data_IF_098284228637
#
_entry.id   IF_098284228637
#
_cell.length_a   1.000
_cell.length_b   1.000
_cell.length_c   1.000
_cell.angle_alpha   90.00
_cell.angle_beta   90.00
_cell.angle_gamma   90.00
#
_symmetry.space_group_name_H-M   'P 1'
#
loop_
_entity.id
_entity.type
_entity.pdbx_description
1 polymer ?
#
# COMPACT_ATOMS: atom_id res chain seq x y z
N UNK A 1 -13.71 -22.50 16.28
CA UNK A 1 -13.12 -21.65 14.21
C UNK A 1 -14.31 -21.99 13.95
N UNK A 2 -15.14 -20.50 12.59
CA UNK A 2 -16.03 -20.07 12.60
C UNK A 2 -16.33 -20.22 11.17
N UNK A 3 -15.56 -20.39 9.96
CA UNK A 3 -15.40 -20.66 9.02
C UNK A 3 -14.36 -21.14 8.07
N UNK A 4 -14.34 -22.33 7.68
CA UNK A 4 -13.20 -23.39 7.46
C UNK A 4 -13.03 -22.85 5.74
N UNK A 5 -13.89 -22.14 5.42
CA UNK A 5 -13.20 -21.96 4.17
C UNK A 5 -12.78 -21.02 3.26
N UNK A 6 -12.33 -20.07 4.24
CA UNK A 6 -12.09 -18.55 4.26
C UNK A 6 -10.72 -18.99 3.48
N UNK A 7 -9.95 -17.84 2.53
CA UNK A 7 -8.69 -18.28 1.54
C UNK A 7 -8.01 -17.22 2.52
N UNK A 8 -6.63 -17.13 2.25
CA UNK A 8 -6.09 -15.99 3.16
C UNK A 8 -6.44 -14.81 2.74
N UNK A 9 -6.48 -13.86 1.38
CA UNK A 9 -7.40 -13.18 0.96
C UNK A 9 -8.12 -12.47 2.03
N UNK A 10 -9.49 -13.49 2.41
CA UNK A 10 -10.56 -13.34 3.02
C UNK A 10 -10.43 -13.15 4.49
N UNK A 11 -9.20 -13.27 4.56
CA UNK A 11 -8.58 -13.33 6.46
C UNK A 11 -8.76 -11.74 6.08
N UNK A 12 -7.41 -11.28 5.12
CA UNK A 12 -6.98 -9.99 5.60
C UNK A 12 -7.85 -8.68 5.20
N UNK A 13 -8.93 -9.37 4.31
CA UNK A 13 -10.14 -8.19 4.05
C UNK A 13 -10.99 -8.36 5.03
N UNK A 14 -11.11 -9.66 6.19
CA UNK A 14 -11.81 -9.28 7.16
C UNK A 14 -11.19 -8.60 8.65
N UNK A 15 -9.83 -8.66 8.40
CA UNK A 15 -9.09 -7.89 9.60
C UNK A 15 -9.04 -5.87 8.92
N UNK A 16 -8.82 -6.12 7.82
CA UNK A 16 -9.08 -4.26 7.52
C UNK A 16 -10.82 -3.98 7.53
N UNK A 17 -12.00 -4.98 7.29
CA UNK A 17 -13.25 -4.42 7.43
C UNK A 17 -13.45 -4.31 8.88
N UNK A 18 -12.79 -4.90 9.96
CA UNK A 18 -13.31 -5.18 11.12
C UNK A 18 -12.26 -4.46 12.16
N UNK A 19 -10.74 -4.24 12.08
CA UNK A 19 -10.20 -3.34 12.67
C UNK A 19 -10.69 -1.84 13.05
N UNK A 20 -10.48 -1.71 14.48
CA UNK A 20 -11.25 -0.66 15.18
C UNK A 20 -9.39 0.62 15.35
N UNK A 21 -9.80 1.69 14.75
CA UNK A 21 -9.04 2.85 14.80
C UNK A 21 -8.94 3.49 16.58
N UNK A 22 -9.83 3.11 16.69
CA UNK A 22 -10.12 4.32 17.78
C UNK A 22 -9.39 3.40 19.04
N UNK A 23 -9.40 4.41 20.20
CA UNK A 23 -8.28 4.06 21.18
C UNK A 23 -6.64 4.40 20.96
N UNK A 24 -5.96 4.18 19.32
CA UNK A 24 -4.86 4.12 19.25
C UNK A 24 -4.83 5.38 19.37
N UNK A 25 -3.05 5.83 19.86
CA UNK A 25 -2.78 7.46 19.87
C UNK A 25 -2.00 7.44 18.74
N UNK A 26 -1.99 7.70 17.54
CA UNK A 26 -0.71 8.28 16.48
C UNK A 26 -0.84 9.41 15.81
N UNK A 27 0.01 10.26 15.18
CA UNK A 27 -0.36 11.57 14.80
C UNK A 27 -0.36 11.42 13.36
N UNK A 28 -0.08 10.29 12.61
CA UNK A 28 0.16 10.07 11.31
C UNK A 28 -1.44 9.20 10.35
N UNK A 29 -2.81 9.36 11.26
CA UNK A 29 -4.03 8.56 11.00
C UNK A 29 -4.57 10.07 9.48
N UNK A 30 -5.05 8.89 8.94
CA UNK A 30 -5.65 9.54 7.41
C UNK A 30 -6.95 8.97 7.21
N UNK A 31 -7.43 9.44 6.24
CA UNK A 31 -8.46 8.85 5.59
C UNK A 31 -8.02 8.24 4.75
N UNK A 32 -8.64 6.86 3.90
CA UNK A 32 -8.15 7.00 2.90
C UNK A 32 -9.55 6.69 1.25
N UNK A 33 -9.35 6.75 0.23
CA UNK A 33 -10.17 7.14 -1.04
C UNK A 33 -11.81 6.15 -0.34
N UNK A 34 -11.70 5.08 0.40
CA UNK A 34 -13.00 4.81 0.59
C UNK A 34 -13.63 4.93 1.91
N UNK A 35 -12.41 5.68 2.76
CA UNK A 35 -13.18 6.64 4.49
C UNK A 35 -12.83 5.48 5.06
N UNK A 36 -11.88 4.98 4.96
CA UNK A 36 -10.96 3.66 5.92
C UNK A 36 -10.06 4.34 6.51
N UNK A 37 -10.15 4.85 8.18
CA UNK A 37 -9.04 5.11 8.68
C UNK A 37 -7.35 4.83 8.72
N UNK A 38 -6.42 5.00 8.34
CA UNK A 38 -5.59 3.82 8.18
C UNK A 38 -4.48 5.02 8.94
N UNK A 39 -3.26 3.86 9.83
CA UNK A 39 -1.56 4.73 10.24
C UNK A 39 -0.76 3.87 9.58
N UNK A 40 0.40 4.33 9.23
CA UNK A 40 1.54 3.93 8.77
C UNK A 40 2.33 2.90 10.14
N UNK A 41 1.95 3.73 11.32
CA UNK A 41 2.42 2.86 12.87
C UNK A 41 0.90 1.66 12.83
N UNK A 42 0.14 1.63 12.54
CA UNK A 42 -1.14 0.78 13.39
C UNK A 42 -1.96 0.08 12.02
N UNK A 43 -1.59 0.41 10.86
CA UNK A 43 -2.32 -0.45 9.76
C UNK A 43 -4.28 0.38 10.38
N UNK A 44 -5.03 -0.43 9.40
CA UNK A 44 -6.24 -0.03 9.79
C UNK A 44 -6.65 0.18 11.23
N UNK A 45 -5.81 0.09 12.45
CA UNK A 45 -6.18 -0.25 13.74
C UNK A 45 -6.24 -1.93 14.76
N UNK A 46 -6.80 -1.36 15.66
CA UNK A 46 -6.48 -2.73 16.31
C UNK A 46 -7.23 -3.98 15.72
N UNK A 47 -6.94 -5.32 15.74
CA UNK A 47 -8.26 -6.36 15.64
C UNK A 47 -8.90 -6.29 16.70
N UNK A 48 -10.19 -6.51 16.52
CA UNK A 48 -11.29 -7.51 16.72
C UNK A 48 -11.68 -8.42 16.66
N UNK A 49 -10.97 -9.95 17.42
CA UNK A 49 -11.23 -11.53 16.85
C UNK A 49 -12.44 -11.41 17.26
N UNK A 50 -13.45 -11.28 18.52
CA UNK A 50 -15.28 -11.19 18.32
C UNK A 50 -15.71 -10.73 16.77
N UNK A 51 -15.23 -9.80 16.10
CA UNK A 51 -16.14 -9.03 14.73
C UNK A 51 -15.22 -9.37 13.65
N UNK A 52 -13.89 -10.05 13.73
CA UNK A 52 -13.51 -11.25 12.67
C UNK A 52 -14.56 -12.57 12.60
N UNK A 53 -14.89 -13.10 13.81
CA UNK A 53 -15.63 -14.10 13.62
C UNK A 53 -17.16 -14.04 13.25
N UNK A 54 -17.51 -13.12 13.90
CA UNK A 54 -19.36 -13.05 13.74
C UNK A 54 -19.15 -12.28 12.20
N UNK A 55 -18.57 -11.45 11.22
CA UNK A 55 -18.47 -11.20 10.02
C UNK A 55 -17.66 -12.94 9.14
N UNK A 56 -16.54 -13.16 9.55
CA UNK A 56 -16.64 -14.97 9.20
C UNK A 56 -17.60 -15.73 9.01
N UNK A 57 -18.63 -15.87 9.89
CA UNK A 57 -19.39 -16.71 9.42
C UNK A 57 -20.49 -16.35 8.47
N UNK A 58 -20.74 -15.15 7.96
CA UNK A 58 -21.56 -14.14 6.84
C UNK A 58 -20.93 -14.17 5.62
N UNK A 59 -19.33 -14.08 5.90
CA UNK A 59 -18.42 -13.65 4.87
C UNK A 59 -18.92 -14.57 3.40
N UNK A 60 -18.89 -13.70 2.44
CA UNK A 60 -18.66 -14.24 1.03
C UNK A 60 -17.59 -14.20 0.21
N UNK A 61 -16.84 -15.04 0.07
CA UNK A 61 -15.31 -15.30 -0.71
C UNK A 61 -15.07 -13.96 -1.93
N UNK A 62 -14.04 -13.71 -1.57
CA UNK A 62 -13.67 -12.62 -2.91
C UNK A 62 -13.75 -12.94 -4.03
N UNK A 63 -13.52 -12.53 -5.23
CA UNK A 63 -13.57 -13.36 -6.44
C UNK A 63 -11.99 -13.23 -6.73
N UNK A 64 -11.53 -14.00 -7.86
CA UNK A 64 -9.75 -14.40 -8.56
C UNK A 64 -9.16 -13.15 -7.92
N UNK A 65 -7.51 -13.14 -7.70
CA UNK A 65 -7.04 -12.47 -7.27
C UNK A 65 -6.45 -12.53 -8.99
N UNK A 66 -6.39 -10.38 -9.33
CA UNK A 66 -6.08 -10.31 -10.61
C UNK A 66 -5.04 -9.25 -10.12
N UNK A 67 -3.81 -9.25 -11.28
CA UNK A 67 -2.32 -8.65 -11.01
C UNK A 67 -2.45 -7.55 -12.41
N UNK A 68 -2.47 -6.46 -12.25
CA UNK A 68 -2.47 -5.52 -13.29
C UNK A 68 -0.98 -4.94 -12.89
N UNK A 69 -0.06 -5.10 -14.13
CA UNK A 69 1.22 -4.44 -14.42
C UNK A 69 1.49 -3.68 -15.01
N UNK A 70 1.97 -2.31 -14.65
CA UNK A 70 1.80 -1.47 -15.50
C UNK A 70 3.52 -0.71 -15.86
N UNK A 71 3.92 -0.48 -16.71
CA UNK A 71 5.44 -0.12 -17.12
C UNK A 71 5.17 0.86 -17.78
N UNK A 72 5.31 2.38 -17.37
CA UNK A 72 4.98 3.59 -18.75
C UNK A 72 6.36 3.65 -18.69
N UNK A 73 7.02 3.45 -20.49
CA UNK A 73 7.99 3.40 -21.14
C UNK A 73 8.57 5.13 -21.49
N UNK A 74 7.64 6.48 -20.73
CA UNK A 74 8.01 7.60 -20.99
C UNK A 74 8.55 8.02 -19.49
N UNK A 75 8.70 7.48 -18.65
CA UNK A 75 9.33 7.51 -17.41
C UNK A 75 10.74 7.49 -17.68
N UNK A 76 11.26 8.85 -17.42
CA UNK A 76 12.30 8.71 -17.76
C UNK A 76 13.42 8.72 -16.54
N UNK A 77 14.46 8.44 -16.40
CA UNK A 77 15.20 8.84 -15.10
C UNK A 77 15.73 10.11 -15.05
N UNK A 78 15.20 10.74 -13.82
CA UNK A 78 15.71 11.77 -12.94
C UNK A 78 16.22 11.67 -12.32
N UNK A 79 17.46 12.99 -12.38
CA UNK A 79 18.24 12.90 -11.04
C UNK A 79 17.70 14.46 -10.49
N UNK A 80 18.48 14.52 -8.82
CA UNK A 80 17.88 15.30 -8.22
C UNK A 80 19.96 15.50 -6.99
N UNK A 81 19.16 16.61 -6.45
CA UNK A 81 19.99 16.98 -5.58
C UNK A 81 19.66 16.90 -4.13
N UNK A 82 20.47 16.76 -3.22
CA UNK A 82 20.09 17.22 -1.72
C UNK A 82 19.08 17.90 -1.54
N UNK A 83 18.16 18.07 -0.31
CA UNK A 83 16.70 18.45 -0.48
C UNK A 83 15.74 18.58 -1.61
N UNK A 84 16.02 18.19 -2.64
CA UNK A 84 15.15 18.18 -3.65
C UNK A 84 14.17 17.16 -4.11
N UNK A 85 12.97 17.85 -4.17
CA UNK A 85 11.62 16.21 -4.51
C UNK A 85 11.85 16.01 -5.60
N UNK A 86 11.36 15.03 -5.80
CA UNK A 86 11.03 14.00 -7.99
C UNK A 86 9.87 14.03 -7.29
N UNK A 87 8.90 14.33 -8.58
CA UNK A 87 7.58 13.58 -8.86
C UNK A 87 7.48 12.67 -10.02
N UNK A 88 7.21 11.40 -9.50
CA UNK A 88 6.66 10.94 -11.46
C UNK A 88 5.47 10.77 -11.30
N UNK A 89 4.74 11.07 -12.08
CA UNK A 89 3.33 11.10 -12.21
C UNK A 89 3.44 9.51 -13.20
N UNK A 90 1.96 8.80 -13.32
CA UNK A 90 2.11 7.59 -13.92
C UNK A 90 0.73 7.48 -13.78
N UNK A 91 0.11 7.17 -15.22
CA UNK A 91 -1.40 6.65 -15.54
C UNK A 91 -1.70 5.33 -15.38
N UNK A 92 -2.89 5.06 -14.73
CA UNK A 92 -2.98 3.42 -15.45
C UNK A 92 -4.75 3.50 -15.58
N UNK A 93 -5.43 2.88 -16.30
CA UNK A 93 -6.68 2.52 -16.79
C UNK A 93 -6.83 0.59 -15.92
N UNK A 94 -6.07 0.28 -15.32
CA UNK A 94 -6.04 -0.63 -13.93
C UNK A 94 -6.51 -2.05 -15.13
N UNK A 95 -5.50 -1.71 -16.17
CA UNK A 95 -5.46 -3.28 -17.15
C UNK A 95 -7.10 -3.61 -17.58
N UNK A 96 -7.89 -2.22 -17.83
CA UNK A 96 -9.23 -2.08 -18.20
C UNK A 96 -9.71 -3.25 -19.35
N UNK A 97 -10.36 -3.89 -19.46
CA UNK A 97 -10.66 -4.56 -20.56
C UNK A 97 -9.91 -5.82 -21.18
N UNK A 98 -9.42 -6.15 -19.89
CA UNK A 98 -8.10 -7.19 -20.22
C UNK A 98 -8.68 -8.36 -19.21
N UNK A 99 -7.97 -9.34 -19.18
CA UNK A 99 -8.48 -11.07 -17.95
C UNK A 99 -7.40 -10.62 -16.61
N UNK A 100 -6.72 -9.19 -16.60
CA UNK A 100 -6.02 -8.44 -15.12
C UNK A 100 -6.87 -7.56 -14.51
N UNK A 101 -7.75 -6.94 -15.04
CA UNK A 101 -8.69 -5.85 -15.26
C UNK A 101 -9.02 -5.24 -13.28
N UNK A 102 -8.46 -4.47 -13.02
CA UNK A 102 -8.77 -4.52 -11.36
C UNK A 102 -9.62 -2.96 -11.41
N UNK A 103 -10.93 -4.12 -10.79
CA UNK A 103 -11.76 -3.06 -10.07
C UNK A 103 -12.17 -2.60 -8.74
N UNK A 104 -11.45 -3.37 -7.43
CA UNK A 104 -11.23 -3.15 -6.08
C UNK A 104 -9.87 -3.45 -5.84
N UNK A 105 -9.05 -2.56 -5.19
CA UNK A 105 -7.59 -2.48 -4.80
C UNK A 105 -7.31 -3.17 -3.75
N UNK A 106 -6.78 -3.87 -3.93
CA UNK A 106 -5.82 -4.74 -2.00
C UNK A 106 -4.45 -4.41 -2.08
N UNK A 107 -3.53 -4.55 -2.57
CA UNK A 107 -2.01 -4.43 -2.83
C UNK A 107 -1.61 -3.28 -3.75
N UNK A 108 -0.86 -2.20 -3.63
CA UNK A 108 0.21 -1.51 -4.70
C UNK A 108 1.64 -1.91 -4.22
N UNK A 109 1.94 -2.44 -5.80
CA UNK A 109 3.22 -2.40 -5.58
C UNK A 109 4.11 -1.25 -6.53
N UNK A 110 5.25 -0.78 -5.98
CA UNK A 110 5.72 0.61 -6.60
C UNK A 110 7.28 -0.35 -6.63
N UNK A 111 7.84 -0.46 -7.68
CA UNK A 111 9.06 -1.13 -8.05
C UNK A 111 9.94 0.41 -8.37
N UNK A 112 10.64 0.23 -7.64
CA UNK A 112 11.83 1.60 -7.36
C UNK A 112 12.95 1.62 -7.78
N UNK A 113 13.51 1.55 -8.78
CA UNK A 113 15.25 2.11 -9.29
C UNK A 113 15.89 3.65 -8.84
N UNK A 114 16.61 3.52 -7.65
CA UNK A 114 17.49 4.89 -7.60
C UNK A 114 18.68 4.80 -7.07
N UNK A 115 19.49 5.60 -7.64
CA UNK A 115 21.14 5.36 -6.94
C UNK A 115 21.08 6.99 -5.89
N UNK A 116 21.93 6.83 -5.18
CA UNK A 116 22.01 7.54 -3.63
C UNK A 116 23.19 7.33 -2.98
N UNK A 117 23.49 8.31 -2.64
CA UNK A 117 24.81 8.16 -1.86
C UNK A 117 24.77 7.69 -0.34
N UNK A 118 23.37 7.98 0.20
CA UNK A 118 23.36 8.20 1.38
C UNK A 118 22.05 7.52 1.26
N UNK A 119 21.41 6.31 1.25
CA UNK A 119 20.08 5.53 1.22
C UNK A 119 19.20 5.54 2.19
N UNK A 120 19.36 6.50 3.14
CA UNK A 120 18.65 6.89 4.63
C UNK A 120 18.10 8.08 4.29
N UNK A 121 18.30 8.47 3.52
CA UNK A 121 18.20 10.62 3.32
C UNK A 121 16.87 9.97 2.68
N UNK A 122 16.51 8.95 1.63
CA UNK A 122 15.38 8.77 0.81
C UNK A 122 14.21 8.80 1.77
N UNK A 123 13.38 9.28 0.96
CA UNK A 123 11.65 8.88 1.29
C UNK A 123 11.05 8.95 0.12
N UNK A 124 9.98 8.05 0.08
CA UNK A 124 9.66 7.79 -1.18
C UNK A 124 7.75 7.78 -0.71
N UNK A 125 7.34 8.38 -1.18
CA UNK A 125 5.83 8.06 -1.01
C UNK A 125 4.71 7.77 -2.37
N UNK A 126 3.42 7.76 -2.58
CA UNK A 126 2.65 7.15 -2.59
C UNK A 126 1.38 7.57 -2.65
N UNK A 127 1.01 8.62 -4.04
CA UNK A 127 -0.28 9.03 -3.90
C UNK A 127 -1.28 8.70 -4.86
N UNK A 128 -2.43 7.58 -4.18
CA UNK A 128 -3.27 7.50 -4.89
C UNK A 128 -4.50 8.08 -6.23
N UNK A 129 -5.02 7.74 -6.94
CA UNK A 129 -5.71 9.08 -7.51
C UNK A 129 -6.73 9.39 -6.96
N UNK A 130 -7.33 8.70 -5.79
CA UNK A 130 -8.25 9.42 -5.03
C UNK A 130 -7.42 9.97 -4.30
N UNK A 131 -6.18 10.26 -3.88
CA UNK A 131 -5.62 11.56 -3.10
C UNK A 131 -4.86 10.30 -1.58
N UNK A 132 -5.06 9.22 -1.66
CA UNK A 132 -4.58 8.64 -0.36
C UNK A 132 -2.94 8.47 -0.64
N UNK A 133 -1.92 8.97 0.54
CA UNK A 133 -1.16 9.37 0.76
C UNK A 133 0.45 7.92 1.49
N UNK A 134 0.37 7.15 0.93
CA UNK A 134 0.73 6.39 1.13
C UNK A 134 2.59 6.31 1.38
N UNK A 135 3.25 6.44 3.09
CA UNK A 135 4.83 6.37 2.83
C UNK A 135 5.27 4.55 2.54
N UNK A 136 5.86 5.40 1.39
CA UNK A 136 5.97 3.78 1.02
C UNK A 136 8.08 3.37 1.95
N UNK A 137 8.91 4.46 2.30
CA UNK A 137 10.03 4.72 2.61
C UNK A 137 10.09 5.84 3.84
N UNK A 138 9.88 5.57 4.89
CA UNK A 138 10.26 6.94 5.89
C UNK A 138 12.21 6.95 5.73
N UNK A 139 12.83 8.31 6.42
CA UNK A 139 14.03 8.55 6.74
C UNK A 139 14.39 7.27 7.84
N UNK A 140 15.85 6.85 7.53
CA UNK A 140 16.26 5.93 7.84
C UNK A 140 17.63 6.61 8.52
N UNK A 141 17.90 7.02 9.81
CA UNK A 141 19.20 7.69 9.86
C UNK A 141 20.49 6.62 10.61
N UNK A 142 20.48 5.72 10.13
CA UNK A 142 21.07 4.23 10.34
C UNK A 142 21.42 3.93 9.16
N UNK A 143 21.04 4.72 8.02
CA UNK A 143 21.24 3.49 6.61
C UNK A 143 22.37 4.88 5.92
N UNK A 144 23.35 4.40 5.91
CA UNK A 144 24.32 5.51 5.42
C UNK A 144 24.98 4.46 3.75
N UNK A 145 24.08 3.66 3.52
CA UNK A 145 24.57 2.59 2.38
C UNK A 145 24.52 3.52 1.45
N UNK A 146 25.41 3.23 0.32
CA UNK A 146 25.42 3.99 -1.18
C UNK A 146 24.55 3.30 -2.21
N UNK A 147 24.02 1.49 -2.07
CA UNK A 147 23.67 1.06 -2.94
C UNK A 147 21.85 1.32 -3.88
N UNK A 148 21.48 2.15 -3.00
CA UNK A 148 19.88 2.81 -3.27
C UNK A 148 19.39 1.50 -3.33
N UNK A 149 18.35 1.57 -4.60
CA UNK A 149 17.41 0.21 -4.57
C UNK A 149 17.21 0.04 -6.02
N UNK A 150 17.66 -0.94 -6.57
CA UNK A 150 17.31 -2.15 -7.69
C UNK A 150 15.91 -2.45 -7.86
N UNK A 151 15.29 -1.81 -8.57
CA UNK A 151 13.42 -2.76 -9.07
C UNK A 151 13.19 -3.35 -7.55
N UNK A 152 13.44 -2.16 -6.48
CA UNK A 152 12.69 -2.82 -5.36
C UNK A 152 11.02 -2.54 -4.90
N UNK A 153 10.34 -3.72 -4.96
CA UNK A 153 9.09 -3.39 -4.33
C UNK A 153 8.68 -3.02 -3.26
N UNK A 154 8.09 -1.70 -3.49
CA UNK A 154 7.80 -1.53 -2.18
C UNK A 154 6.30 -1.42 -2.17
N UNK A 155 5.87 -1.56 -1.02
CA UNK A 155 4.05 -1.94 -1.10
C UNK A 155 3.39 -1.37 0.02
N UNK A 156 2.14 -1.22 -0.51
CA UNK A 156 1.38 -0.84 0.53
C UNK A 156 -0.10 -1.07 0.08
N UNK A 157 -0.87 -1.00 1.45
CA UNK A 157 -2.73 -1.76 2.00
C UNK A 157 -3.14 -0.17 1.74
N UNK A 158 -2.70 1.34 1.96
CA UNK A 158 -3.63 2.06 2.54
C UNK A 158 -4.33 2.43 1.26
N UNK A 159 -4.37 2.38 -0.12
CA UNK A 159 -4.22 3.16 -0.97
C UNK A 159 -6.21 3.35 -1.98
#
# INVERSE_FOLDING_TARGET
EANRNLTWRDVQHLIVETAKPKYLNALDWKTNGVGKRVSHAFGFGMMDAAQIVLKAQKWRTVPPQHICQQNDPNIIARTFKKYERVIIQMYTDACMNTENEINFLEHVQSKVSVKVKYRGNLQIFLTSPMGTNSTLLGRRVEDDSPDGFNSWPFMTVQN
#
